data_IF_714987874800
#
_entry.id   IF_714987874800
#
_cell.length_a   1.000
_cell.length_b   1.000
_cell.length_c   1.000
_cell.angle_alpha   90.00
_cell.angle_beta   90.00
_cell.angle_gamma   90.00
#
_symmetry.space_group_name_H-M   'P 1'
#
loop_
_entity.id
_entity.type
_entity.pdbx_description
1 polymer ?
#
# COMPACT_ATOMS: atom_id res chain seq x y z
N UNK A 1 6.60 9.70 25.07
CA UNK A 1 5.86 7.93 25.00
C UNK A 1 5.62 7.53 23.91
N UNK A 2 6.36 6.89 23.15
CA UNK A 2 5.82 6.57 21.69
C UNK A 2 4.52 5.18 22.39
N UNK A 3 3.50 5.29 21.73
CA UNK A 3 2.57 4.27 21.91
C UNK A 3 2.70 3.62 20.99
N UNK A 4 3.23 2.28 21.60
CA UNK A 4 3.62 0.97 20.61
C UNK A 4 1.63 0.49 20.20
N UNK A 5 2.01 0.85 18.68
CA UNK A 5 0.39 0.21 18.03
C UNK A 5 0.60 -1.16 18.54
N UNK A 6 -0.48 -1.63 19.16
CA UNK A 6 -0.62 -3.50 19.34
C UNK A 6 -1.59 -3.36 17.74
N UNK A 7 -0.47 -4.65 17.23
CA UNK A 7 -1.57 -4.61 15.95
C UNK A 7 -2.85 -5.13 15.53
N UNK A 8 -3.28 -4.43 14.69
CA UNK A 8 -4.77 -5.04 14.38
C UNK A 8 -5.13 -6.50 14.45
N UNK A 9 -6.00 -6.92 15.56
CA UNK A 9 -6.61 -7.94 15.14
C UNK A 9 -7.66 -8.28 13.79
N UNK A 10 -7.52 -9.44 13.12
CA UNK A 10 -7.86 -9.88 12.13
C UNK A 10 -8.42 -11.09 11.99
N UNK A 11 -10.05 -11.13 11.62
CA UNK A 11 -10.55 -12.20 11.67
C UNK A 11 -11.03 -12.22 10.13
N UNK A 12 -10.63 -14.02 9.50
CA UNK A 12 -10.68 -14.17 8.04
C UNK A 12 -11.76 -14.88 8.45
N UNK A 13 -13.03 -15.03 7.43
CA UNK A 13 -13.95 -15.67 7.16
C UNK A 13 -14.20 -16.06 5.43
N UNK A 14 -14.61 -17.35 5.22
CA UNK A 14 -14.99 -17.33 3.71
C UNK A 14 -16.55 -17.54 3.27
N UNK A 15 -16.81 -16.92 2.60
CA UNK A 15 -18.32 -17.03 2.12
C UNK A 15 -18.43 -18.42 1.38
N UNK A 16 -19.70 -18.76 0.98
CA UNK A 16 -20.03 -19.94 0.33
C UNK A 16 -19.60 -20.04 -1.25
N UNK A 17 -19.76 -18.59 -1.71
CA UNK A 17 -19.37 -18.16 -3.22
C UNK A 17 -17.99 -18.20 -2.85
N UNK A 18 -16.83 -18.38 -2.13
CA UNK A 18 -15.57 -18.27 -1.92
C UNK A 18 -15.35 -17.08 -1.64
N UNK A 19 -15.76 -15.93 -1.65
CA UNK A 19 -15.51 -14.53 -1.20
C UNK A 19 -14.44 -14.66 0.17
N UNK A 20 -13.50 -13.97 0.26
CA UNK A 20 -12.73 -13.79 1.73
C UNK A 20 -13.18 -12.57 2.16
N UNK A 21 -13.69 -12.67 3.44
CA UNK A 21 -13.96 -11.19 3.73
C UNK A 21 -12.94 -11.20 5.73
N UNK A 22 -12.67 -10.20 5.70
CA UNK A 22 -11.64 -9.83 6.77
C UNK A 22 -12.08 -8.72 7.91
N UNK A 23 -12.95 -9.25 9.00
CA UNK A 23 -12.87 -8.27 9.70
C UNK A 23 -11.97 -7.21 10.65
N UNK A 24 -11.61 -6.22 10.71
CA UNK A 24 -10.14 -5.72 11.15
C UNK A 24 -10.44 -4.30 12.22
N UNK A 25 -10.48 -5.15 13.40
CA UNK A 25 -10.55 -3.82 14.19
C UNK A 25 -9.89 -2.36 14.49
N UNK A 26 -9.54 -2.34 13.84
CA UNK A 26 -8.84 -1.06 13.52
C UNK A 26 -9.62 -0.17 11.65
N UNK A 27 -9.38 1.39 12.02
CA UNK A 27 -9.50 1.60 10.75
C UNK A 27 -8.33 1.75 9.16
N UNK A 28 -8.78 1.71 8.32
CA UNK A 28 -7.71 1.69 7.02
C UNK A 28 -6.61 2.88 7.50
N UNK A 29 -6.75 4.04 8.31
CA UNK A 29 -5.76 4.82 8.54
C UNK A 29 -4.64 4.92 9.75
N UNK A 30 -5.73 3.84 10.49
CA UNK A 30 -4.79 3.31 11.98
C UNK A 30 -3.71 2.10 11.32
N UNK A 31 -4.11 1.21 10.11
CA UNK A 31 -2.91 0.04 9.98
C UNK A 31 -1.88 0.66 9.62
N UNK A 32 -0.80 -0.23 10.22
CA UNK A 32 0.94 0.12 10.82
C UNK A 32 1.62 0.55 9.31
N UNK A 33 2.61 1.35 9.10
CA UNK A 33 3.41 1.32 8.16
C UNK A 33 4.29 0.17 7.42
N UNK A 34 4.73 0.35 6.79
CA UNK A 34 5.35 -1.07 5.61
C UNK A 34 6.72 -0.90 5.68
N UNK A 35 7.35 -1.75 5.19
CA UNK A 35 8.95 -1.55 4.54
C UNK A 35 8.93 -1.07 3.63
N UNK A 36 9.41 -0.10 2.82
CA UNK A 36 9.87 0.45 1.25
C UNK A 36 9.94 -1.30 -0.11
N UNK A 37 10.97 -2.21 0.93
CA UNK A 37 11.52 -3.14 0.29
C UNK A 37 10.53 -4.37 0.32
N UNK A 38 9.53 -3.84 1.43
CA UNK A 38 8.44 -5.60 1.23
C UNK A 38 7.31 -5.05 -0.37
N UNK A 39 6.97 -3.41 0.23
CA UNK A 39 5.73 -2.98 -0.74
C UNK A 39 6.59 -3.17 -2.22
N UNK A 40 7.91 -3.13 -2.88
CA UNK A 40 9.02 -3.40 -3.86
C UNK A 40 8.52 -4.87 -4.27
N UNK A 41 8.76 -5.46 -3.57
CA UNK A 41 8.93 -7.36 -3.50
C UNK A 41 7.04 -7.78 -3.64
N UNK A 42 6.23 -7.01 -3.14
CA UNK A 42 5.29 -7.41 -3.17
C UNK A 42 4.32 -6.70 -4.87
N UNK A 43 4.87 -5.35 -4.83
CA UNK A 43 4.69 -5.07 -6.48
C UNK A 43 5.51 -5.81 -7.50
N UNK A 44 6.78 -6.49 -7.60
CA UNK A 44 6.76 -7.70 -8.24
C UNK A 44 6.24 -8.47 -8.43
N UNK A 45 5.98 -9.22 -7.28
CA UNK A 45 5.09 -9.91 -7.24
C UNK A 45 3.59 -10.42 -7.70
N UNK A 46 3.38 -9.19 -7.25
CA UNK A 46 1.75 -9.39 -8.01
C UNK A 46 1.95 -8.55 -9.68
N UNK A 47 2.64 -7.80 -9.83
CA UNK A 47 2.84 -7.74 -11.39
C UNK A 47 3.11 -9.35 -12.03
N UNK A 48 3.95 -10.20 -11.35
CA UNK A 48 4.27 -11.31 -11.88
C UNK A 48 3.10 -12.46 -11.90
N UNK A 49 2.19 -12.28 -11.32
CA UNK A 49 1.68 -13.22 -11.02
C UNK A 49 -0.30 -12.34 -12.20
N UNK A 50 -0.21 -11.33 -12.20
CA UNK A 50 -0.72 -11.10 -13.29
C UNK A 50 -0.53 -11.03 -14.41
N UNK A 51 0.84 -10.99 -14.89
CA UNK A 51 1.09 -11.47 -15.85
C UNK A 51 1.18 -12.63 -16.31
N UNK A 52 1.24 -14.16 -15.67
CA UNK A 52 0.92 -15.16 -15.44
C UNK A 52 -0.37 -15.96 -15.51
N UNK A 53 -1.73 -15.14 -15.66
CA UNK A 53 -3.09 -14.77 -15.43
C UNK A 53 -3.31 -15.34 -14.33
N UNK A 54 -2.13 -15.44 -13.12
CA UNK A 54 -3.06 -16.10 -11.45
C UNK A 54 -3.98 -15.16 -11.09
N UNK A 55 -5.37 -14.96 -11.54
CA UNK A 55 -6.63 -15.03 -10.74
C UNK A 55 -6.53 -15.11 -9.67
N UNK A 56 -7.59 -13.96 -8.91
CA UNK A 56 -7.97 -14.11 -7.18
C UNK A 56 -9.06 -14.09 -7.07
N UNK A 57 -9.87 -14.16 -6.30
CA UNK A 57 -10.84 -14.42 -5.69
C UNK A 57 -11.43 -12.79 -5.28
N UNK A 58 -12.78 -13.01 -5.16
CA UNK A 58 -13.31 -11.55 -4.06
C UNK A 58 -13.37 -11.73 -3.01
N UNK A 59 -12.58 -9.77 -2.68
CA UNK A 59 -12.50 -9.74 -1.28
C UNK A 59 -13.24 -8.94 -0.33
N UNK A 60 -13.55 -9.01 0.96
CA UNK A 60 -14.32 -7.87 1.42
C UNK A 60 -13.66 -7.58 2.36
N UNK A 61 -13.24 -6.18 2.84
CA UNK A 61 -12.76 -6.16 4.29
C UNK A 61 -14.04 -5.00 4.66
N UNK A 62 -13.51 -5.75 6.00
CA UNK A 62 -14.62 -4.48 6.67
C UNK A 62 -14.15 -3.95 8.07
N UNK A 63 -13.54 -2.86 8.25
CA UNK A 63 -12.91 -1.93 9.16
C UNK A 63 -14.19 -1.26 10.10
N UNK A 64 -13.40 -1.28 11.41
CA UNK A 64 -14.31 -1.06 12.45
C UNK A 64 -13.50 0.56 12.61
N UNK A 65 -14.45 1.27 12.60
CA UNK A 65 -14.71 2.75 12.62
C UNK A 65 -13.92 3.27 14.29
N UNK A 66 -13.76 4.44 14.35
CA UNK A 66 -13.31 4.95 15.78
C UNK A 66 -15.21 5.51 16.43
N UNK A 67 -15.80 5.60 15.82
CA UNK A 67 -17.21 5.91 16.84
C UNK A 67 -18.02 4.43 16.55
N UNK A 68 -17.16 3.40 16.81
CA UNK A 68 -18.07 1.83 16.46
C UNK A 68 -19.01 1.42 15.39
N UNK A 69 -18.92 1.91 14.40
CA UNK A 69 -19.47 1.66 12.99
C UNK A 69 -18.50 0.72 12.32
N UNK A 70 -18.80 0.45 11.07
CA UNK A 70 -18.35 -0.55 10.30
C UNK A 70 -18.02 0.41 8.74
N UNK A 71 -16.81 -0.27 8.41
CA UNK A 71 -16.60 1.07 6.72
C UNK A 71 -16.63 -0.62 6.03
N UNK A 72 -17.28 -0.51 5.18
CA UNK A 72 -16.64 -2.10 3.91
C UNK A 72 -15.87 -1.81 2.63
N UNK A 73 -14.88 -2.14 2.52
CA UNK A 73 -14.64 -2.20 1.36
C UNK A 73 -14.19 -3.53 0.62
N UNK A 74 -15.28 -3.24 -0.87
CA UNK A 74 -14.99 -4.63 -1.79
C UNK A 74 -13.89 -4.37 -2.92
N UNK A 75 -13.15 -5.94 -3.02
CA UNK A 75 -12.58 -5.88 -4.42
C UNK A 75 -12.99 -7.00 -4.97
N UNK A 76 -14.02 -6.38 -6.17
CA UNK A 76 -14.45 -7.11 -6.74
C UNK A 76 -13.54 -7.19 -8.56
N UNK A 77 -12.61 -6.27 -8.57
CA UNK A 77 -12.11 -6.23 -9.83
C UNK A 77 -10.82 -7.22 -10.24
N UNK A 78 -11.17 -7.81 -11.20
CA UNK A 78 -10.32 -9.13 -11.64
C UNK A 78 -8.03 -8.77 -10.87
N UNK A 79 -7.83 -7.69 -11.75
CA UNK A 79 -6.62 -7.16 -11.19
C UNK A 79 -6.34 -7.22 -9.95
N UNK A 80 -7.22 -6.41 -9.20
CA UNK A 80 -6.82 -5.89 -7.85
C UNK A 80 -7.40 -7.65 -6.99
N UNK A 81 -8.14 -8.41 -7.28
CA UNK A 81 -8.04 -9.67 -6.64
C UNK A 81 -6.82 -10.37 -7.24
N UNK A 82 -6.38 -10.22 -8.28
CA UNK A 82 -5.28 -11.02 -8.51
C UNK A 82 -4.04 -10.35 -7.94
N UNK A 83 -3.77 -9.28 -7.68
CA UNK A 83 -3.02 -8.77 -6.83
C UNK A 83 -2.95 -8.90 -5.33
N UNK A 84 -3.92 -8.85 -5.04
CA UNK A 84 -3.93 -9.26 -3.89
C UNK A 84 -3.65 -10.44 -3.16
N UNK A 85 -4.24 -11.58 -4.32
CA UNK A 85 -4.16 -12.82 -3.74
C UNK A 85 -2.40 -13.53 -4.38
N UNK A 86 -1.87 -12.35 -4.74
CA UNK A 86 0.12 -12.63 -4.91
C UNK A 86 0.63 -12.27 -3.64
N UNK A 87 -0.17 -11.52 -2.99
CA UNK A 87 0.09 -11.07 -1.55
C UNK A 87 0.29 -11.47 -0.34
N UNK A 88 -0.97 -12.37 -0.62
CA UNK A 88 -1.51 -13.21 0.42
C UNK A 88 -0.92 -14.34 0.69
N UNK A 89 -0.14 -15.01 -1.01
CA UNK A 89 0.31 -16.19 -1.12
C UNK A 89 1.71 -15.70 -0.30
N UNK A 90 2.43 -14.85 -0.42
CA UNK A 90 3.81 -14.08 -0.04
C UNK A 90 3.66 -13.82 1.73
N UNK A 91 3.01 -12.90 2.37
CA UNK A 91 3.05 -12.88 3.67
C UNK A 91 1.92 -13.08 4.16
N UNK A 92 0.38 -13.46 3.45
CA UNK A 92 -0.83 -13.67 4.10
C UNK A 92 -0.98 -12.44 4.94
N UNK A 93 -2.88 -12.08 4.29
CA UNK A 93 -3.30 -11.02 4.83
C UNK A 93 -4.71 -11.11 6.40
N UNK A 94 -3.82 -12.53 6.96
CA UNK A 94 -4.91 -13.03 8.07
C UNK A 94 -3.83 -11.93 9.60
N UNK A 95 -2.83 -11.11 8.85
CA UNK A 95 -1.95 -10.04 9.68
C UNK A 95 -1.95 -8.66 9.07
N UNK A 96 -2.02 -7.76 10.12
CA UNK A 96 -2.48 -6.36 10.29
C UNK A 96 -1.15 -5.88 9.41
N UNK A 97 0.11 -6.34 9.31
CA UNK A 97 0.96 -6.01 8.34
C UNK A 97 0.60 -6.36 7.11
N UNK A 98 0.54 -7.93 6.51
CA UNK A 98 0.05 -8.11 4.84
C UNK A 98 -0.98 -7.37 4.62
N UNK A 99 -1.75 -7.48 5.30
CA UNK A 99 -2.88 -6.19 5.11
C UNK A 99 -2.86 -4.80 4.62
N UNK A 100 -1.91 -4.33 5.81
CA UNK A 100 -1.60 -2.98 5.26
C UNK A 100 -0.54 -2.80 4.30
N UNK A 101 0.20 -3.61 3.67
CA UNK A 101 0.91 -3.94 2.62
C UNK A 101 -0.07 -4.38 1.47
N UNK A 102 -1.54 -5.06 1.43
CA UNK A 102 -1.80 -5.30 0.49
C UNK A 102 -2.30 -3.69 0.13
N UNK A 103 -3.06 -3.22 0.69
CA UNK A 103 -3.85 -1.89 0.37
C UNK A 103 -3.18 -0.97 0.53
N UNK A 104 -1.75 -0.76 -0.02
CA UNK A 104 -0.84 0.22 0.17
C UNK A 104 -0.71 0.20 -1.56
N UNK A 105 -0.21 -1.29 -1.45
CA UNK A 105 0.15 -1.35 -2.81
C UNK A 105 -1.29 -1.53 -3.96
N UNK A 106 -2.36 -1.33 -3.91
CA UNK A 106 -3.25 -1.23 -4.26
C UNK A 106 -3.66 0.35 -4.35
N UNK A 107 -3.72 1.07 -3.61
CA UNK A 107 -3.93 2.45 -3.27
C UNK A 107 -2.60 2.80 -4.28
N UNK A 108 -1.22 2.24 -4.30
CA UNK A 108 -0.52 3.31 -5.30
C UNK A 108 -0.86 2.72 -6.68
N UNK A 109 -1.56 1.68 -6.82
CA UNK A 109 -2.38 1.53 -8.52
C UNK A 109 -2.89 2.75 -8.89
N UNK A 110 -4.20 2.59 -7.81
CA UNK A 110 -5.57 3.36 -7.90
C UNK A 110 -4.60 4.95 -7.69
N UNK A 111 -3.98 5.45 -7.08
CA UNK A 111 -3.16 6.31 -7.35
C UNK A 111 -2.39 6.56 -9.03
N UNK A 112 -1.71 5.91 -9.72
CA UNK A 112 -1.00 5.94 -10.47
C UNK A 112 -2.07 6.13 -11.67
N UNK A 113 -2.67 5.13 -11.79
CA UNK A 113 -4.36 5.51 -12.63
C UNK A 113 -5.03 6.62 -12.86
N UNK A 114 -5.31 6.94 -11.73
CA UNK A 114 -6.15 8.64 -11.12
C UNK A 114 -4.99 9.84 -11.87
N UNK A 115 -3.84 9.88 -11.16
CA UNK A 115 -3.21 10.94 -11.21
C UNK A 115 -2.16 10.95 -12.42
N UNK A 116 -2.46 12.07 -13.04
CA UNK A 116 -1.66 12.13 -14.28
C UNK A 116 -0.19 12.73 -14.27
N UNK A 117 0.15 13.35 -12.65
CA UNK A 117 1.74 13.78 -12.19
C UNK A 117 2.42 12.58 -11.82
N UNK A 118 1.47 11.58 -11.49
CA UNK A 118 2.45 10.05 -11.14
C UNK A 118 3.19 9.46 -12.29
N UNK A 119 3.15 9.86 -13.75
CA UNK A 119 3.22 9.13 -14.26
C UNK A 119 5.05 9.34 -14.55
N UNK A 120 5.43 10.22 -14.36
CA UNK A 120 7.24 10.78 -14.61
C UNK A 120 7.52 10.26 -13.29
N UNK A 121 6.98 9.23 -12.29
CA UNK A 121 7.65 8.67 -11.08
C UNK A 121 7.59 7.19 -11.58
N UNK A 122 7.40 6.70 -12.77
CA UNK A 122 6.98 5.18 -13.38
C UNK A 122 8.11 5.40 -14.81
N UNK A 123 9.17 4.66 -14.68
CA UNK A 123 9.73 4.33 -15.73
C UNK A 123 9.59 3.20 -16.20
N UNK A 124 8.80 3.05 -17.85
CA UNK A 124 8.92 2.16 -18.84
C UNK A 124 10.36 1.68 -19.22
N UNK A 125 10.47 0.36 -19.16
CA UNK A 125 11.40 -0.35 -19.37
C UNK A 125 11.37 -1.82 -20.40
N UNK A 126 11.82 -2.26 -21.34
CA UNK A 126 11.84 -3.75 -21.70
C UNK A 126 10.23 -4.10 -21.21
N UNK A 127 10.93 -4.95 -20.12
CA UNK A 127 9.82 -5.76 -19.55
C UNK A 127 9.10 -5.25 -18.27
N UNK A 128 8.42 -4.34 -18.70
CA UNK A 128 7.14 -3.45 -18.17
C UNK A 128 7.91 -2.35 -17.22
N UNK A 129 6.48 -1.75 -16.41
CA UNK A 129 6.81 -0.76 -15.79
C UNK A 129 7.78 -0.51 -14.21
N UNK A 130 8.76 -0.29 -14.20
CA UNK A 130 9.19 0.05 -12.88
C UNK A 130 9.28 1.47 -12.13
N UNK A 131 8.61 1.41 -10.57
CA UNK A 131 8.38 2.63 -9.93
C UNK A 131 9.37 3.05 -9.45
N UNK A 132 9.62 4.59 -9.37
CA UNK A 132 10.64 5.68 -8.45
C UNK A 132 11.02 5.11 -7.13
N UNK A 133 12.02 4.86 -6.46
CA UNK A 133 12.17 4.58 -5.65
C UNK A 133 11.48 4.96 -4.03
N UNK A 134 11.17 6.59 -4.10
CA UNK A 134 10.51 7.66 -3.73
C UNK A 134 9.20 7.61 -3.36
N UNK A 135 8.20 7.00 -4.73
CA UNK A 135 6.72 6.29 -4.60
C UNK A 135 6.54 5.36 -3.40
N UNK A 136 7.71 4.97 -3.85
CA UNK A 136 7.43 3.30 -3.14
C UNK A 136 7.53 3.79 -1.46
N UNK A 137 8.63 4.53 -1.15
CA UNK A 137 9.18 5.28 -0.03
C UNK A 137 7.61 5.85 0.97
N UNK A 138 7.57 6.75 0.34
CA UNK A 138 6.13 7.48 0.44
C UNK A 138 4.64 6.78 1.11
N UNK A 139 4.61 5.71 -0.26
CA UNK A 139 3.48 4.87 -0.01
C UNK A 139 3.61 3.85 0.93
N UNK A 140 4.85 3.64 1.47
CA UNK A 140 4.79 2.71 2.57
C UNK A 140 4.88 3.30 3.73
N UNK A 141 5.07 4.88 4.22
CA UNK A 141 4.95 5.72 5.25
C UNK A 141 3.80 6.45 5.15
N UNK A 142 2.86 6.61 3.98
CA UNK A 142 1.96 7.43 4.45
C UNK A 142 0.68 6.75 5.30
N UNK A 143 -0.12 7.52 5.79
CA UNK A 143 -1.36 6.99 6.03
C UNK A 143 -2.98 6.90 5.02
N UNK A 144 -3.48 5.81 4.99
CA UNK A 144 -4.39 5.83 3.92
C UNK A 144 -5.43 7.04 4.09
N UNK A 145 -6.22 6.73 3.69
CA UNK A 145 -7.48 7.41 4.08
C UNK A 145 -8.74 6.06 4.67
N UNK A 146 -9.69 7.16 4.41
CA UNK A 146 -10.94 6.05 5.11
C UNK A 146 -11.17 5.15 3.64
N UNK A 147 -11.26 5.51 2.89
CA UNK A 147 -11.48 4.55 1.66
C UNK A 147 -10.30 3.76 0.98
N UNK A 148 -9.27 3.59 1.86
CA UNK A 148 -8.18 2.94 1.78
C UNK A 148 -7.35 3.12 0.61
N UNK A 149 -7.65 4.48 -0.18
CA UNK A 149 -6.42 5.41 -0.61
C UNK A 149 -5.50 6.17 -0.56
N UNK A 150 -4.65 6.75 -0.70
CA UNK A 150 -3.46 7.88 -1.24
C UNK A 150 -4.55 9.13 -0.99
N UNK A 151 -3.76 10.21 0.11
CA UNK A 151 -4.29 11.29 -0.05
C UNK A 151 -3.02 12.09 -1.41
N UNK A 152 -3.78 12.61 -2.62
CA UNK A 152 -2.85 13.03 -3.22
C UNK A 152 -1.54 14.09 -2.89
N UNK A 153 -2.66 14.97 -2.71
CA UNK A 153 -1.65 16.18 -1.95
C UNK A 153 -0.43 16.28 -1.29
N UNK A 154 -0.82 15.35 -0.17
CA UNK A 154 -0.20 14.60 0.65
C UNK A 154 1.28 13.88 0.40
N UNK A 155 0.71 12.81 -0.70
CA UNK A 155 1.79 11.89 -1.53
C UNK A 155 2.97 13.14 -2.31
N UNK A 156 2.11 14.57 -2.73
CA UNK A 156 2.88 14.98 -3.84
C UNK A 156 4.14 15.61 -2.91
N UNK A 157 3.65 16.34 -1.84
CA UNK A 157 3.95 16.49 -0.60
C UNK A 157 5.25 16.00 -0.52
N UNK A 158 5.25 14.68 0.19
CA UNK A 158 6.16 13.72 0.33
C UNK A 158 7.05 13.54 -0.22
N UNK A 159 6.61 13.26 -1.61
CA UNK A 159 7.49 13.26 -2.85
C UNK A 159 8.98 14.23 -2.87
N UNK A 160 8.36 15.46 -2.72
CA UNK A 160 8.89 16.68 -2.67
C UNK A 160 10.26 16.68 -1.88
N UNK A 161 9.44 16.11 -0.11
CA UNK A 161 10.69 15.95 0.48
C UNK A 161 11.47 14.48 1.12
N UNK A 162 11.37 13.62 -0.23
CA UNK A 162 12.55 12.56 -0.52
C UNK A 162 12.92 13.10 -1.97
N UNK A 163 12.89 14.23 -2.37
CA UNK A 163 13.44 14.28 -3.91
C UNK A 163 14.53 15.46 -3.44
N UNK A 164 14.14 15.99 -2.79
CA UNK A 164 15.26 16.65 -2.24
C UNK A 164 16.82 16.74 -1.40
N UNK A 165 17.90 17.02 -2.08
CA UNK A 165 19.28 16.18 -1.87
C UNK A 165 19.20 16.93 -0.50
N UNK A 166 19.74 16.15 0.31
CA UNK A 166 20.40 16.49 1.74
C UNK A 166 20.90 18.02 1.95
N UNK A 167 20.65 18.29 2.62
CA UNK A 167 21.57 19.77 2.81
C UNK A 167 22.74 18.95 2.98
N UNK A 168 24.07 19.66 2.22
CA UNK A 168 25.17 19.64 2.38
C UNK A 168 25.72 20.65 3.24
N UNK A 169 26.18 19.69 4.76
CA UNK A 169 26.50 19.88 5.82
C UNK A 169 27.75 21.03 5.30
N UNK A 170 27.93 22.06 5.62
CA UNK A 170 28.64 23.04 6.02
C UNK A 170 30.38 22.64 5.42
N UNK A 171 30.94 23.32 4.46
CA UNK A 171 31.69 23.83 4.55
C UNK A 171 32.64 24.65 5.08
N UNK A 172 32.73 24.35 6.50
CA UNK A 172 32.92 25.72 7.25
C UNK A 172 34.47 25.94 6.61
N UNK A 173 34.47 26.72 6.02
CA UNK A 173 36.26 26.92 5.71
C UNK A 173 36.84 27.42 7.35
N UNK A 174 37.82 26.83 7.78
CA UNK A 174 38.83 27.15 8.37
C UNK A 174 40.18 27.79 7.72
N UNK A 175 40.19 28.61 7.77
CA UNK A 175 41.16 29.91 6.60
C UNK A 175 41.30 31.45 7.97
N UNK A 176 42.20 31.27 8.33
CA UNK A 176 43.20 32.18 9.02
C UNK A 176 42.84 31.57 10.63
#
# INVERSE_FOLDING_TARGET
MARIKKPAIIQVGTAADGTRTYLVDVSPEALPTVRRRDLENAWERARAAALAEHWGGPRLFCFRRPDGGWTDLALADSDACCWASAIDRIVGMDTSYGLALCLRLLALVDLLAEAPWARDHVVLKRDGASLDPSLLAAAARLPLTRDARFDQTRFTEALRHLSLPAPSGAATGALS
#
